data_IF_875080859082
#
_entry.id   IF_875080859082
#
_cell.length_a   1.000
_cell.length_b   1.000
_cell.length_c   1.000
_cell.angle_alpha   90.00
_cell.angle_beta   90.00
_cell.angle_gamma   90.00
#
_symmetry.space_group_name_H-M   'P 1'
#
loop_
_entity.id
_entity.type
_entity.pdbx_description
1 polymer ?
#
# COMPACT_ATOMS: atom_id res chain seq x y z
N UNK A 1 -15.12 1.76 -32.47
CA UNK A 1 -15.17 1.45 -30.77
C UNK A 1 -14.09 0.88 -30.72
N UNK A 2 -12.71 1.01 -29.78
CA UNK A 2 -11.59 0.58 -29.54
C UNK A 2 -11.66 0.25 -28.14
N UNK A 3 -11.63 -1.40 -27.67
CA UNK A 3 -11.17 -1.41 -26.02
C UNK A 3 -10.14 -1.84 -26.01
N UNK A 4 -9.49 -1.80 -24.87
CA UNK A 4 -8.35 -2.76 -24.32
C UNK A 4 -8.59 -3.88 -23.95
N UNK A 5 -8.52 -5.20 -24.30
CA UNK A 5 -8.21 -6.48 -23.19
C UNK A 5 -7.42 -6.71 -22.34
N UNK A 6 -7.79 -6.85 -21.02
CA UNK A 6 -6.94 -6.45 -19.92
C UNK A 6 -6.62 -8.11 -19.65
N UNK A 7 -6.67 -8.93 -20.25
CA UNK A 7 -6.20 -10.22 -19.70
C UNK A 7 -5.81 -11.55 -21.04
N UNK A 8 -4.29 -11.18 -21.55
CA UNK A 8 -4.25 -11.99 -22.66
C UNK A 8 -3.00 -13.14 -21.89
N UNK A 9 -3.23 -13.74 -20.40
CA UNK A 9 -1.88 -14.60 -19.98
C UNK A 9 -2.80 -15.70 -19.48
N UNK A 10 -4.01 -15.65 -18.87
CA UNK A 10 -4.81 -16.49 -17.93
C UNK A 10 -6.23 -17.20 -18.36
N UNK A 11 -6.21 -18.44 -18.69
CA UNK A 11 -7.03 -19.51 -19.26
C UNK A 11 -8.19 -19.24 -18.43
N UNK A 12 -8.36 -18.38 -17.41
CA UNK A 12 -9.59 -18.83 -16.63
C UNK A 12 -10.25 -17.39 -16.98
N UNK A 13 -11.59 -17.86 -18.26
CA UNK A 13 -12.54 -16.90 -18.33
C UNK A 13 -13.06 -15.79 -17.41
N UNK A 14 -12.01 -14.39 -17.84
CA UNK A 14 -12.66 -13.27 -17.52
C UNK A 14 -11.95 -12.30 -18.93
N UNK A 15 -12.57 -12.11 -20.30
CA UNK A 15 -12.01 -11.18 -20.53
C UNK A 15 -12.82 -9.10 -20.30
N UNK A 16 -12.64 -8.87 -19.59
CA UNK A 16 -12.80 -7.55 -19.66
C UNK A 16 -12.43 -6.56 -20.00
N UNK A 17 -13.62 -5.90 -20.99
CA UNK A 17 -13.16 -4.63 -21.52
C UNK A 17 -13.01 -3.84 -20.95
N UNK A 18 -11.83 -2.63 -21.10
CA UNK A 18 -11.85 -1.45 -20.35
C UNK A 18 -11.95 0.04 -21.23
N UNK A 19 -13.18 0.83 -21.30
CA UNK A 19 -12.97 1.68 -22.50
C UNK A 19 -11.50 2.63 -22.52
N UNK A 20 -11.18 2.71 -23.87
CA UNK A 20 -9.91 3.37 -23.94
C UNK A 20 -9.59 4.84 -23.39
N UNK A 21 -8.73 5.55 -23.25
CA UNK A 21 -8.37 6.48 -22.71
C UNK A 21 -8.28 7.74 -23.63
N UNK A 22 -8.17 7.74 -24.93
CA UNK A 22 -8.38 7.79 -26.05
C UNK A 22 -8.76 7.20 -27.38
N UNK A 23 -9.67 7.51 -28.06
CA UNK A 23 -10.09 6.55 -29.33
C UNK A 23 -8.58 6.69 -30.17
N UNK A 24 -8.28 5.57 -30.59
CA UNK A 24 -7.42 5.41 -31.79
C UNK A 24 -8.34 4.95 -32.78
N UNK A 25 -8.46 5.31 -34.03
CA UNK A 25 -9.28 4.07 -35.10
C UNK A 25 -7.68 4.07 -35.68
N UNK A 26 -7.47 2.39 -35.94
CA UNK A 26 -6.92 2.01 -36.70
C UNK A 26 -5.26 1.94 -36.98
N UNK A 27 -5.24 2.66 -35.82
CA UNK A 27 -3.51 2.19 -34.65
C UNK A 27 -3.86 1.45 -33.72
N UNK A 28 -2.59 1.17 -32.76
CA UNK A 28 -2.79 0.38 -31.45
C UNK A 28 -3.65 1.27 -30.18
N UNK A 29 -4.62 0.35 -29.52
CA UNK A 29 -5.82 0.83 -28.47
C UNK A 29 -4.53 1.81 -27.36
N UNK A 30 -4.79 2.73 -27.59
CA UNK A 30 -4.48 3.67 -26.53
C UNK A 30 -4.47 2.75 -25.00
N UNK A 31 -3.82 3.43 -23.81
CA UNK A 31 -4.16 3.10 -22.10
C UNK A 31 -5.79 3.10 -21.82
N UNK A 32 -5.93 1.90 -20.77
CA UNK A 32 -6.97 1.98 -20.44
C UNK A 32 -7.63 3.46 -19.88
N UNK A 33 -9.24 4.03 -19.99
CA UNK A 33 -9.28 5.02 -19.38
C UNK A 33 -9.40 4.99 -17.37
N UNK A 34 -9.49 5.70 -17.15
CA UNK A 34 -8.71 5.49 -15.46
C UNK A 34 -9.37 7.58 -14.50
N UNK A 35 -9.96 7.10 -13.81
CA UNK A 35 -10.40 8.30 -13.30
C UNK A 35 -11.70 9.08 -13.62
N UNK A 36 -12.12 10.11 -13.09
CA UNK A 36 -11.08 11.28 -12.33
C UNK A 36 -11.54 10.94 -10.69
N UNK A 37 -11.95 9.90 -10.06
CA UNK A 37 -12.25 9.06 -9.19
C UNK A 37 -11.54 7.38 -8.80
N UNK A 38 -10.70 6.98 -8.33
CA UNK A 38 -10.08 6.11 -8.73
C UNK A 38 -9.98 5.33 -6.69
N UNK A 39 -9.75 4.04 -6.78
CA UNK A 39 -9.66 3.13 -6.02
C UNK A 39 -8.00 3.22 -5.63
N UNK A 40 -7.93 3.60 -4.48
CA UNK A 40 -6.09 3.75 -4.30
C UNK A 40 -5.72 2.71 -2.88
N UNK A 41 -6.69 1.99 -1.64
CA UNK A 41 -6.09 1.18 -0.82
C UNK A 41 -7.21 0.51 -0.69
N UNK A 42 -6.70 -0.76 -0.04
CA UNK A 42 -7.94 -1.38 0.03
C UNK A 42 -7.35 -2.04 1.31
N UNK A 43 -8.15 -1.91 2.65
CA UNK A 43 -7.62 -2.90 3.74
C UNK A 43 -8.57 -4.50 3.80
N UNK A 44 -8.43 -5.04 2.91
CA UNK A 44 -9.74 -6.24 3.23
C UNK A 44 -9.26 -7.04 4.38
N UNK A 45 -8.12 -7.30 4.61
CA UNK A 45 -7.84 -8.04 5.96
C UNK A 45 -7.41 -6.73 7.55
N UNK A 46 -8.06 -6.74 8.03
CA UNK A 46 -8.19 -5.52 8.79
C UNK A 46 -7.30 -6.76 10.28
N UNK A 47 -6.26 -6.54 11.31
CA UNK A 47 -5.96 -7.02 11.85
C UNK A 47 -6.42 -7.17 13.43
N UNK A 48 -6.31 -8.13 14.59
CA UNK A 48 -6.88 -8.01 16.05
C UNK A 48 -7.31 -6.59 16.11
N UNK A 49 -8.27 -5.77 16.08
CA UNK A 49 -8.90 -5.00 16.39
C UNK A 49 -8.91 -3.40 14.97
N UNK A 50 -7.82 -3.82 13.93
CA UNK A 50 -8.05 -3.02 13.21
C UNK A 50 -9.48 -2.92 12.57
N UNK A 51 -9.49 -2.11 11.64
CA UNK A 51 -10.86 -1.72 10.82
C UNK A 51 -10.83 -1.78 8.86
N UNK A 52 -11.54 -2.22 8.23
CA UNK A 52 -11.19 -2.63 7.41
C UNK A 52 -11.94 -1.26 6.42
N UNK A 53 -11.80 -0.91 5.14
CA UNK A 53 -11.59 0.30 4.58
C UNK A 53 -11.64 0.18 2.94
N UNK A 54 -11.96 1.63 2.38
CA UNK A 54 -11.45 1.67 0.84
C UNK A 54 -11.14 2.73 0.73
N UNK A 55 -10.27 3.26 0.10
CA UNK A 55 -9.76 4.98 -0.47
C UNK A 55 -10.07 4.93 -1.53
N UNK A 56 -10.20 6.09 -1.80
CA UNK A 56 -10.49 6.33 -2.99
C UNK A 56 -9.62 8.02 -3.75
N UNK A 57 -9.38 8.04 -4.33
CA UNK A 57 -8.21 9.45 -4.84
C UNK A 57 -8.83 9.97 -6.20
N UNK A 58 -8.94 11.19 -5.77
CA UNK A 58 -9.30 12.11 -6.71
C UNK A 58 -7.57 12.46 -7.93
N UNK A 59 -7.34 11.94 -8.93
CA UNK A 59 -6.42 11.64 -9.84
C UNK A 59 -6.36 13.10 -11.19
N UNK A 60 -7.71 13.75 -10.75
CA UNK A 60 -7.83 14.99 -11.91
C UNK A 60 -7.49 16.22 -11.41
N UNK A 61 -7.58 17.04 -11.77
CA UNK A 61 -7.22 18.55 -11.95
C UNK A 61 -8.55 19.30 -11.43
N UNK A 62 -9.54 18.70 -11.44
CA UNK A 62 -10.93 19.55 -11.33
C UNK A 62 -11.50 19.04 -9.41
N UNK A 63 -12.24 20.16 -8.95
CA UNK A 63 -12.79 19.41 -8.04
C UNK A 63 -13.80 18.69 -8.40
N UNK A 64 -13.92 17.51 -7.42
CA UNK A 64 -14.95 16.80 -7.51
C UNK A 64 -16.48 16.47 -6.62
N UNK A 65 -17.43 17.06 -7.17
CA UNK A 65 -18.54 17.08 -6.24
C UNK A 65 -18.98 15.89 -6.36
N UNK A 66 -19.27 15.37 -4.99
CA UNK A 66 -20.07 13.65 -4.65
C UNK A 66 -21.45 14.12 -4.53
N UNK A 67 -22.19 15.18 -5.02
CA UNK A 67 -23.79 15.34 -4.48
C UNK A 67 -24.68 14.68 -5.55
N UNK A 68 -23.94 14.67 -7.03
CA UNK A 68 -24.63 14.30 -8.46
C UNK A 68 -25.02 12.62 -8.11
N UNK A 69 -25.02 12.14 -6.89
CA UNK A 69 -25.43 10.44 -6.28
C UNK A 69 -24.64 9.66 -6.87
N UNK A 70 -23.33 10.12 -6.48
CA UNK A 70 -21.99 8.74 -6.49
C UNK A 70 -22.15 7.88 -5.48
N UNK A 71 -22.23 6.28 -5.69
CA UNK A 71 -22.17 5.14 -5.13
C UNK A 71 -20.90 4.70 -5.21
N UNK A 72 -20.69 3.65 -4.07
CA UNK A 72 -19.74 2.45 -4.20
C UNK A 72 -20.20 1.33 -3.88
N UNK A 73 -19.94 0.23 -4.88
CA UNK A 73 -20.95 -0.63 -4.78
C UNK A 73 -19.50 -1.89 -4.48
N UNK A 74 -19.94 -2.92 -3.50
CA UNK A 74 -19.47 -4.08 -3.10
C UNK A 74 -20.13 -4.91 -3.34
N UNK A 75 -19.95 -6.04 -4.78
CA UNK A 75 -21.27 -6.35 -5.31
C UNK A 75 -21.22 -8.01 -4.71
N UNK A 76 -20.77 -8.14 -3.70
CA UNK A 76 -20.78 -10.01 -3.43
C UNK A 76 -21.90 -9.99 -2.20
N UNK A 77 -22.34 -9.07 -1.71
CA UNK A 77 -23.36 -9.00 -0.67
C UNK A 77 -24.73 -8.53 -0.95
N UNK A 78 -25.19 -7.83 -1.62
CA UNK A 78 -25.50 -6.74 -2.31
C UNK A 78 -25.08 -5.23 -2.36
N UNK A 79 -25.47 -4.64 -3.42
CA UNK A 79 -25.18 -3.25 -3.60
C UNK A 79 -25.19 -2.24 -2.23
N UNK A 80 -23.94 -1.68 -1.47
CA UNK A 80 -23.85 -1.01 -0.69
C UNK A 80 -24.24 0.47 -1.08
N UNK A 81 -25.13 1.41 -0.97
CA UNK A 81 -25.32 2.53 -1.45
C UNK A 81 -24.99 3.28 -0.44
N UNK A 82 -23.74 4.24 -0.60
CA UNK A 82 -22.92 5.22 -0.08
C UNK A 82 -23.48 6.67 -0.56
N UNK A 83 -24.62 7.33 -0.28
CA UNK A 83 -24.75 8.52 -1.25
C UNK A 83 -23.97 9.69 -0.09
N UNK A 84 -23.61 10.99 -0.90
CA UNK A 84 -22.77 11.45 -0.26
C UNK A 84 -23.06 12.69 0.34
N UNK A 85 -22.67 13.44 1.51
CA UNK A 85 -23.68 14.18 2.26
C UNK A 85 -24.04 15.50 1.47
N UNK A 86 -24.26 16.97 1.70
CA UNK A 86 -24.76 18.09 0.97
C UNK A 86 -23.40 18.62 0.84
N UNK A 87 -21.99 18.43 1.47
CA UNK A 87 -20.59 19.04 0.80
C UNK A 87 -19.58 18.91 0.41
N UNK A 88 -19.91 17.22 -0.05
CA UNK A 88 -18.80 16.25 0.22
C UNK A 88 -17.97 16.87 -1.52
N UNK A 89 -17.07 17.68 -1.11
CA UNK A 89 -16.12 17.73 -2.40
C UNK A 89 -14.84 16.67 -2.29
N UNK A 90 -14.30 16.74 -3.69
CA UNK A 90 -13.00 16.27 -3.32
C UNK A 90 -12.11 17.35 -4.09
N UNK A 91 -11.20 17.34 -3.53
CA UNK A 91 -9.79 19.03 -4.18
C UNK A 91 -9.59 17.91 -5.31
N UNK A 92 -8.58 18.29 -6.33
CA UNK A 92 -7.10 17.72 -6.54
C UNK A 92 -6.18 16.95 -6.23
N UNK A 93 -6.19 15.76 -6.10
CA UNK A 93 -5.12 14.70 -5.22
C UNK A 93 -6.23 14.59 -3.75
N UNK A 94 -7.30 15.31 -3.40
CA UNK A 94 -7.86 15.10 -2.46
C UNK A 94 -8.30 13.44 -2.34
N UNK A 95 -8.46 12.78 -1.30
CA UNK A 95 -8.77 11.51 -0.54
C UNK A 95 -10.05 11.41 -0.07
N UNK A 96 -10.67 10.43 -0.39
CA UNK A 96 -12.13 9.78 0.89
C UNK A 96 -11.72 8.59 1.07
N UNK A 97 -12.46 8.20 2.73
CA UNK A 97 -12.60 6.99 2.46
C UNK A 97 -13.86 6.76 2.91
N UNK A 98 -14.20 5.18 3.01
CA UNK A 98 -15.01 4.71 3.75
C UNK A 98 -14.58 3.53 4.28
N UNK A 99 -15.05 3.34 5.05
CA UNK A 99 -14.93 3.03 6.42
C UNK A 99 -15.86 1.53 7.19
N UNK A 100 -15.50 0.73 8.01
CA UNK A 100 -16.59 -0.27 8.49
C UNK A 100 -17.20 -0.03 9.74
N UNK A 101 -15.65 0.68 10.40
CA UNK A 101 -15.97 1.47 12.12
C UNK A 101 -16.91 3.16 12.17
N UNK A 102 -17.26 3.36 13.05
CA UNK A 102 -17.63 4.69 13.07
C UNK A 102 -16.39 5.77 12.65
N UNK A 103 -17.11 6.77 12.40
CA UNK A 103 -16.09 7.73 11.06
C UNK A 103 -15.39 8.81 11.81
N UNK A 104 -15.49 9.04 13.00
CA UNK A 104 -14.87 9.96 14.14
C UNK A 104 -13.55 9.25 14.57
N UNK A 105 -14.58 7.44 15.49
CA UNK A 105 -13.29 6.51 15.95
C UNK A 105 -12.27 6.12 15.31
N UNK A 106 -12.68 6.26 14.18
CA UNK A 106 -11.52 5.57 13.00
C UNK A 106 -10.42 6.53 12.67
N UNK A 107 -10.99 7.74 12.22
CA UNK A 107 -10.14 8.81 12.11
C UNK A 107 -9.20 9.37 13.25
N UNK A 108 -9.50 9.11 14.65
CA UNK A 108 -8.94 9.15 16.11
C UNK A 108 -7.72 7.51 15.55
N UNK A 109 -8.20 6.70 15.29
CA UNK A 109 -7.13 5.48 15.68
C UNK A 109 -6.37 5.76 14.39
N UNK A 110 -6.61 5.80 13.03
CA UNK A 110 -5.37 5.78 12.08
C UNK A 110 -5.01 7.10 11.88
N UNK A 111 -5.03 8.66 12.86
CA UNK A 111 -4.76 9.67 12.36
C UNK A 111 -4.99 10.15 11.18
N UNK A 112 -5.94 10.08 10.60
CA UNK A 112 -6.56 10.69 8.93
C UNK A 112 -6.67 12.20 9.30
N UNK A 113 -5.80 13.32 8.64
CA UNK A 113 -6.22 14.29 8.42
C UNK A 113 -7.18 14.84 7.70
N UNK A 114 -8.01 16.11 8.63
CA UNK A 114 -9.23 16.08 9.03
C UNK A 114 -9.88 16.54 7.91
N UNK A 115 -9.06 17.67 6.58
CA UNK A 115 -9.43 17.27 5.10
C UNK A 115 -10.40 16.43 4.57
N UNK A 116 -10.10 14.87 4.61
CA UNK A 116 -9.98 13.89 4.31
C UNK A 116 -11.32 13.37 5.04
N UNK A 117 -12.14 13.28 3.85
CA UNK A 117 -13.53 12.32 3.59
C UNK A 117 -13.71 11.26 4.39
N UNK A 118 -14.93 10.72 5.38
CA UNK A 118 -15.00 9.38 6.18
C UNK A 118 -16.69 9.12 5.60
N UNK A 119 -16.51 7.97 5.15
CA UNK A 119 -17.82 7.57 5.23
C UNK A 119 -17.89 6.24 5.58
N UNK A 120 -19.04 6.14 7.08
CA UNK A 120 -19.18 5.34 7.59
C UNK A 120 -20.18 5.13 8.44
N UNK A 121 -20.28 4.10 9.72
CA UNK A 121 -19.75 3.10 9.42
C UNK A 121 -20.71 1.99 8.47
N UNK A 122 -20.07 0.90 7.41
CA UNK A 122 -20.28 0.49 6.22
C UNK A 122 -19.94 -1.01 6.37
N UNK A 123 -20.98 -1.81 6.01
CA UNK A 123 -20.57 -3.27 5.97
C UNK A 123 -19.71 -3.57 4.86
N UNK A 124 -18.39 -3.70 4.53
CA UNK A 124 -17.85 -3.80 3.78
C UNK A 124 -17.78 -5.46 3.16
N UNK A 125 -17.65 -6.14 4.47
CA UNK A 125 -17.49 -7.28 3.76
C UNK A 125 -16.30 -7.84 2.66
N UNK A 126 -15.14 -7.60 2.80
CA UNK A 126 -14.23 -7.31 1.78
C UNK A 126 -12.98 -8.31 1.96
N UNK A 127 -13.05 -9.48 3.13
CA UNK A 127 -12.29 -10.62 3.24
C UNK A 127 -13.20 -11.58 3.05
N UNK A 128 -13.39 -12.75 1.87
CA UNK A 128 -13.56 -14.26 1.72
C UNK A 128 -12.70 -14.87 0.57
N UNK A 129 -12.08 -15.71 1.18
CA UNK A 129 -11.14 -16.59 0.70
C UNK A 129 -11.56 -17.01 -0.33
N UNK A 130 -11.06 -17.35 -1.67
CA UNK A 130 -11.08 -17.82 -2.54
C UNK A 130 -12.25 -17.42 -3.85
N UNK A 131 -12.38 -16.14 -3.85
CA UNK A 131 -13.53 -15.33 -4.88
C UNK A 131 -12.67 -13.67 -5.39
N UNK A 132 -12.76 -13.68 -6.32
CA UNK A 132 -12.65 -12.14 -7.10
C UNK A 132 -13.39 -11.19 -6.56
N UNK A 133 -13.29 -10.11 -5.62
CA UNK A 133 -14.06 -8.86 -5.67
C UNK A 133 -14.20 -8.45 -6.46
N UNK A 134 -15.64 -7.74 -6.23
CA UNK A 134 -15.57 -6.65 -7.23
C UNK A 134 -15.79 -5.11 -6.91
N UNK A 135 -14.90 -4.08 -6.31
CA UNK A 135 -15.76 -2.84 -6.12
C UNK A 135 -16.07 -2.13 -7.17
N UNK A 136 -16.79 -1.17 -7.07
CA UNK A 136 -17.28 -0.59 -7.97
C UNK A 136 -18.04 1.25 -7.89
N UNK A 137 -17.09 1.84 -8.38
CA UNK A 137 -16.84 3.47 -8.46
C UNK A 137 -18.02 3.80 -9.08
N UNK A 138 -19.51 4.38 -8.88
CA UNK A 138 -20.82 4.18 -9.81
C UNK A 138 -21.13 6.13 -9.69
N UNK A 139 -21.37 6.26 -10.74
CA UNK A 139 -22.19 8.02 -10.91
C UNK A 139 -23.51 7.56 -11.16
N UNK A 140 -24.72 8.47 -11.09
CA UNK A 140 -26.30 7.95 -12.25
C UNK A 140 -25.25 7.91 -14.30
N UNK A 141 -24.91 8.74 -14.26
CA UNK A 141 -24.21 8.38 -15.57
C UNK A 141 -23.62 7.10 -16.11
N UNK A 142 -22.96 6.75 -15.20
CA UNK A 142 -22.48 5.42 -14.93
C UNK A 142 -21.10 4.57 -14.63
N UNK A 143 -20.28 3.45 -14.59
CA UNK A 143 -19.50 3.30 -13.00
C UNK A 143 -17.79 4.12 -14.15
N UNK A 144 -17.56 4.84 -12.74
CA UNK A 144 -16.67 5.23 -13.43
C UNK A 144 -14.94 4.61 -12.99
N UNK A 145 -15.13 3.95 -11.76
CA UNK A 145 -14.09 2.87 -11.75
C UNK A 145 -14.80 1.54 -11.34
N UNK A 146 -14.19 0.49 -11.78
CA UNK A 146 -14.26 -1.05 -11.31
C UNK A 146 -13.11 -1.71 -10.87
N UNK A 147 -12.74 -2.44 -9.98
CA UNK A 147 -11.35 -3.01 -9.40
C UNK A 147 -11.73 -4.47 -9.50
N UNK A 148 -11.53 -5.59 -9.83
CA UNK A 148 -11.26 -6.88 -9.44
C UNK A 148 -10.48 -7.40 -8.71
N UNK A 149 -10.36 -7.55 -7.25
CA UNK A 149 -9.00 -7.83 -6.67
C UNK A 149 -9.58 -9.35 -6.19
N UNK A 150 -8.24 -9.88 -5.73
CA UNK A 150 -8.23 -11.30 -5.05
C UNK A 150 -7.65 -11.00 -3.68
N UNK A 151 -7.56 -12.17 -2.57
CA UNK A 151 -6.91 -12.67 -1.46
C UNK A 151 -5.84 -13.69 -2.17
N UNK A 152 -6.10 -13.55 -2.61
CA UNK A 152 -4.70 -14.98 -4.16
C UNK A 152 -3.98 -14.40 -5.27
N UNK A 153 -3.14 -15.10 -5.08
CA UNK A 153 -2.03 -14.65 -6.48
C UNK A 153 -2.82 -15.01 -7.83
N UNK A 154 -2.50 -13.86 -8.83
CA UNK A 154 -1.42 -13.11 -8.86
C UNK A 154 -1.53 -11.20 -8.19
N UNK A 155 -2.12 -11.57 -7.61
CA UNK A 155 -2.31 -10.29 -6.54
C UNK A 155 -1.79 -9.99 -5.09
N UNK A 156 -1.10 -8.97 -4.81
CA UNK A 156 -0.22 -9.43 -3.75
C UNK A 156 -1.07 -9.61 -2.54
N UNK A 157 -0.56 -10.64 -2.48
CA UNK A 157 -1.14 -11.88 -1.26
C UNK A 157 -0.22 -12.21 0.26
N UNK A 158 -0.44 -11.55 1.70
CA UNK A 158 0.00 -11.64 2.49
C UNK A 158 -0.69 -13.10 3.02
N UNK A 159 0.06 -13.15 4.26
CA UNK A 159 -0.09 -14.30 5.34
C UNK A 159 -0.66 -13.97 6.71
N UNK A 160 -0.43 -12.62 6.56
CA UNK A 160 -0.43 -11.59 8.02
C UNK A 160 -1.83 -10.88 7.73
N UNK A 161 -2.33 -10.57 9.08
CA UNK A 161 -3.08 -9.72 8.96
C UNK A 161 -3.16 -7.87 9.59
N UNK A 162 -3.60 -6.75 9.03
CA UNK A 162 -3.48 -5.55 9.43
C UNK A 162 -2.76 -5.00 8.27
N UNK A 163 -2.75 -5.33 7.02
CA UNK A 163 -1.93 -4.53 6.03
C UNK A 163 -2.59 -4.44 4.85
N UNK A 164 -2.67 -3.27 4.13
CA UNK A 164 -3.88 -3.29 3.30
C UNK A 164 -3.14 -3.29 1.40
N UNK A 165 -3.57 -3.41 1.13
CA UNK A 165 -3.28 -3.26 -0.36
C UNK A 165 -3.15 -2.28 -1.40
N UNK A 166 -2.25 -1.21 -1.54
CA UNK A 166 -2.08 -0.25 -2.18
C UNK A 166 -1.91 -0.56 -3.71
N UNK A 167 -2.56 0.75 -4.34
CA UNK A 167 -1.94 0.84 -6.30
C UNK A 167 -0.52 1.47 -6.47
N UNK A 168 -0.01 1.48 -6.94
CA UNK A 168 1.12 2.06 -7.36
C UNK A 168 1.27 2.93 -8.27
N UNK A 169 0.82 3.18 -9.41
CA UNK A 169 -0.25 3.82 -10.16
C UNK A 169 -1.36 3.75 -10.29
N UNK A 170 -1.83 5.42 -9.85
CA UNK A 170 -3.24 5.87 -9.52
C UNK A 170 -3.83 6.11 -10.75
N UNK A 171 -3.10 6.03 -11.95
CA UNK A 171 -3.31 6.15 -13.53
C UNK A 171 -3.48 4.93 -13.94
N UNK A 172 -2.64 4.14 -13.93
CA UNK A 172 -2.81 2.74 -14.38
C UNK A 172 -3.99 1.64 -14.24
N UNK A 173 -4.19 0.69 -14.63
CA UNK A 173 -5.53 -0.01 -14.83
C UNK A 173 -5.60 -1.24 -13.52
N UNK A 174 -7.03 -0.53 -12.59
CA UNK A 174 -7.16 -1.04 -11.57
C UNK A 174 -7.00 -2.61 -11.63
N UNK A 175 -7.95 -3.34 -12.69
CA UNK A 175 -7.29 -4.84 -11.84
C UNK A 175 -6.40 -5.47 -12.67
N UNK A 176 -4.76 -4.84 -13.02
CA UNK A 176 -3.64 -5.69 -13.50
C UNK A 176 -2.98 -5.57 -11.96
N UNK A 177 -2.80 -6.46 -11.25
CA UNK A 177 -2.85 -7.21 -10.03
C UNK A 177 -1.28 -6.41 -9.88
N UNK A 178 -0.52 -6.27 -11.04
CA UNK A 178 1.07 -6.04 -11.00
C UNK A 178 1.18 -4.53 -10.16
N UNK A 179 0.07 -3.80 -10.71
CA UNK A 179 0.13 -2.17 -9.94
C UNK A 179 -0.63 -2.05 -8.60
N UNK A 180 -0.38 -3.40 -8.10
CA UNK A 180 -0.85 -3.54 -6.69
C UNK A 180 0.45 -3.99 -5.89
N UNK A 181 0.42 -3.16 -4.71
CA UNK A 181 1.62 -3.81 -3.63
C UNK A 181 0.84 -4.05 -2.36
N UNK A 182 1.70 -4.38 -1.41
CA UNK A 182 1.17 -4.05 0.49
C UNK A 182 1.68 -2.75 0.50
N UNK A 183 0.87 -2.08 1.63
CA UNK A 183 1.36 -1.16 2.13
C UNK A 183 2.69 -1.18 2.70
N UNK A 184 3.91 -0.38 3.23
CA UNK A 184 4.84 -0.41 4.06
C UNK A 184 4.39 -0.47 5.70
N UNK A 185 3.15 0.09 5.63
CA UNK A 185 1.97 0.76 7.13
C UNK A 185 1.64 -0.31 7.65
N UNK A 186 1.58 -0.71 9.23
CA UNK A 186 0.69 -1.60 9.64
C UNK A 186 -0.20 -0.72 9.71
N UNK A 187 -2.03 -1.33 9.58
CA UNK A 187 -2.89 -0.36 9.32
C UNK A 187 -2.83 0.63 7.89
N UNK A 188 -2.34 0.67 6.89
CA UNK A 188 -2.48 0.99 5.62
C UNK A 188 -2.05 2.48 5.96
N UNK A 189 -2.37 3.57 4.79
CA UNK A 189 -1.99 4.85 4.89
C UNK A 189 -3.31 5.24 4.71
N UNK A 190 -4.41 4.98 5.44
CA UNK A 190 -5.81 6.06 5.04
C UNK A 190 -5.96 7.52 5.03
N UNK A 191 -6.35 8.22 4.08
CA UNK A 191 -6.03 9.78 4.04
C UNK A 191 -4.89 10.18 4.05
N UNK A 192 -3.89 9.73 3.19
CA UNK A 192 -1.98 9.69 3.17
C UNK A 192 -1.61 8.99 2.00
N UNK A 193 -0.63 9.60 1.52
CA UNK A 193 -0.43 8.70 0.44
C UNK A 193 0.27 7.50 0.35
N UNK A 194 -0.06 6.60 -0.43
CA UNK A 194 0.12 5.71 -0.78
C UNK A 194 2.06 5.59 -0.30
N UNK A 195 2.33 4.18 0.10
CA UNK A 195 3.29 3.83 0.22
C UNK A 195 4.60 3.25 -1.12
N UNK A 196 5.37 3.69 -1.50
CA UNK A 196 6.52 3.45 -2.39
C UNK A 196 6.09 1.68 -2.59
N UNK A 197 6.23 1.48 -3.80
CA UNK A 197 5.78 -0.38 -3.70
C UNK A 197 7.75 -1.05 -4.18
N UNK A 198 8.40 -0.84 -2.71
CA UNK A 198 9.21 -1.37 -2.49
C UNK A 198 9.52 -2.95 -2.07
N UNK A 199 10.39 -3.81 -2.31
CA UNK A 199 10.26 -5.08 -1.56
C UNK A 199 10.31 -5.26 -0.34
N UNK A 200 9.74 -5.80 0.25
CA UNK A 200 8.80 -5.94 1.55
C UNK A 200 10.41 -5.86 2.62
N UNK A 201 10.39 -4.69 3.40
CA UNK A 201 11.02 -4.70 4.96
C UNK A 201 10.43 -5.58 6.26
N UNK A 202 9.60 -6.56 5.57
CA UNK A 202 9.34 -7.71 6.72
C UNK A 202 10.14 -8.78 6.98
N UNK A 203 11.08 -9.06 5.56
CA UNK A 203 12.51 -9.39 5.09
C UNK A 203 13.35 -9.03 6.65
N UNK A 204 13.61 -7.92 6.83
CA UNK A 204 14.53 -7.36 7.18
C UNK A 204 14.11 -7.20 8.82
N UNK A 205 12.60 -7.11 9.40
CA UNK A 205 11.57 -7.28 10.25
C UNK A 205 12.04 -8.90 10.62
N UNK A 206 12.12 -9.66 10.08
CA UNK A 206 12.14 -11.39 10.02
C UNK A 206 13.77 -11.45 10.30
N UNK A 207 15.04 -10.70 9.81
CA UNK A 207 16.14 -10.81 9.64
C UNK A 207 16.59 -10.28 11.34
N UNK A 208 15.97 -9.00 11.32
CA UNK A 208 16.11 -8.66 12.70
C UNK A 208 15.42 -9.53 13.96
N UNK A 209 14.16 -10.13 13.84
CA UNK A 209 14.09 -11.29 14.84
C UNK A 209 14.99 -12.01 14.63
N UNK A 210 15.87 -12.61 13.96
CA UNK A 210 16.78 -13.71 14.05
C UNK A 210 17.95 -13.15 14.72
N UNK A 211 18.00 -12.29 14.75
CA UNK A 211 19.79 -11.90 15.42
C UNK A 211 20.16 -12.89 17.25
N UNK A 212 20.98 -13.52 17.48
CA UNK A 212 21.51 -13.73 18.43
C UNK A 212 20.72 -15.66 18.59
N UNK A 213 19.93 -15.77 17.19
CA UNK A 213 19.19 -17.19 17.49
C UNK A 213 20.49 -18.37 17.18
N UNK A 214 20.80 -19.32 17.89
CA UNK A 214 21.46 -20.20 17.79
C UNK A 214 20.83 -21.48 17.83
N UNK A 215 18.99 -21.40 17.30
CA UNK A 215 18.53 -22.67 17.34
C UNK A 215 17.52 -22.74 15.91
N UNK A 216 18.29 -23.22 14.79
CA UNK A 216 17.88 -22.99 13.49
C UNK A 216 17.95 -24.43 12.90
N UNK A 217 17.37 -24.91 11.43
CA UNK A 217 17.65 -26.17 10.89
C UNK A 217 19.24 -25.42 9.92
N UNK A 218 19.77 -26.10 9.39
CA UNK A 218 20.70 -25.95 8.61
C UNK A 218 20.33 -25.51 7.14
N UNK A 219 18.78 -25.32 6.78
CA UNK A 219 18.83 -24.82 5.71
C UNK A 219 18.58 -23.03 6.04
N UNK A 220 17.89 -22.67 7.27
CA UNK A 220 17.65 -21.40 7.68
C UNK A 220 18.62 -21.03 7.77
N UNK A 221 19.58 -21.00 8.14
CA UNK A 221 21.13 -21.10 8.54
C UNK A 221 21.65 -20.00 7.55
N UNK A 222 21.90 -21.15 6.12
CA UNK A 222 22.42 -20.66 5.06
C UNK A 222 21.92 -19.49 4.17
N UNK A 223 19.75 -18.59 4.31
CA UNK A 223 19.18 -17.65 3.94
C UNK A 223 19.67 -16.49 4.38
N UNK A 224 19.90 -16.72 5.48
CA UNK A 224 20.33 -15.49 6.53
C UNK A 224 21.24 -15.26 7.07
N UNK A 225 22.72 -16.02 7.43
CA UNK A 225 24.13 -15.79 7.58
C UNK A 225 24.46 -15.95 6.29
N UNK A 226 24.96 -14.78 5.64
CA UNK A 226 25.24 -14.12 4.46
C UNK A 226 26.71 -14.10 3.97
N UNK A 227 27.69 -14.00 5.39
CA UNK A 227 28.43 -14.08 5.72
C UNK A 227 29.44 -15.29 5.85
N UNK A 228 28.45 -15.99 5.84
CA UNK A 228 28.89 -17.81 6.40
C UNK A 228 29.30 -17.61 7.41
N UNK A 229 29.52 -16.82 8.34
CA UNK A 229 30.19 -16.76 10.25
C UNK A 229 29.43 -17.69 11.26
N UNK A 230 28.39 -18.57 10.73
CA UNK A 230 27.79 -18.92 11.76
C UNK A 230 26.96 -18.19 12.46
N UNK A 231 26.69 -16.79 12.47
CA UNK A 231 26.01 -16.07 13.06
C UNK A 231 25.28 -15.23 12.27
N UNK A 232 23.65 -14.99 12.93
CA UNK A 232 23.33 -13.80 11.93
C UNK A 232 23.13 -12.53 13.13
N UNK A 233 23.61 -11.64 12.20
CA UNK A 233 23.83 -10.54 12.90
C UNK A 233 23.27 -9.13 11.54
N UNK A 234 23.85 -7.83 12.48
CA UNK A 234 23.59 -6.66 11.85
C UNK A 234 24.18 -6.63 10.51
N UNK A 235 25.46 -7.12 10.09
CA UNK A 235 26.48 -7.12 9.12
C UNK A 235 25.86 -7.97 7.98
N UNK A 236 25.24 -9.36 8.26
CA UNK A 236 24.12 -10.11 7.73
C UNK A 236 23.18 -9.15 6.85
N UNK A 237 22.26 -8.58 7.81
CA UNK A 237 21.25 -7.64 6.93
C UNK A 237 21.26 -6.31 6.57
N UNK A 238 23.15 -6.01 6.87
CA UNK A 238 23.49 -5.18 5.63
C UNK A 238 23.97 -5.63 4.42
N UNK A 239 24.18 -6.36 4.17
CA UNK A 239 24.55 -7.57 2.76
C UNK A 239 23.18 -7.77 2.18
N UNK A 240 22.32 -7.96 3.17
CA UNK A 240 21.04 -8.17 2.95
C UNK A 240 20.28 -7.39 2.28
N UNK A 241 20.27 -5.95 2.52
CA UNK A 241 19.54 -4.78 1.95
C UNK A 241 20.27 -4.04 0.87
N UNK A 242 21.69 -4.38 0.89
CA UNK A 242 22.53 -4.01 -0.38
C UNK A 242 22.21 -4.70 -1.67
N UNK A 243 22.37 -6.18 -1.25
CA UNK A 243 22.57 -7.08 -2.74
C UNK A 243 20.84 -7.99 -3.17
N UNK A 244 19.72 -7.82 -2.02
CA UNK A 244 18.24 -8.10 -2.36
C UNK A 244 17.66 -7.11 -2.57
N UNK A 245 17.76 -6.09 -1.61
CA UNK A 245 16.72 -4.90 -1.90
C UNK A 245 16.91 -3.36 -2.45
N UNK A 246 18.61 -3.80 -3.14
CA UNK A 246 19.23 -2.67 -3.79
C UNK A 246 19.05 -1.38 -3.23
N UNK A 247 19.22 -1.43 -1.74
CA UNK A 247 19.76 -0.06 -0.84
C UNK A 247 21.05 -0.30 -1.19
N UNK A 248 21.53 1.83 -0.94
CA UNK A 248 22.74 1.70 -0.40
C UNK A 248 22.97 1.34 0.39
N UNK A 249 22.39 0.66 1.32
CA UNK A 249 22.83 0.44 3.21
C UNK A 249 21.90 0.57 4.01
N UNK A 250 22.03 0.64 5.27
CA UNK A 250 21.44 1.28 6.42
C UNK A 250 21.19 3.11 5.70
N UNK A 251 19.79 3.75 6.13
CA UNK A 251 19.83 4.74 6.14
C UNK A 251 18.93 4.86 4.40
N UNK A 252 19.34 4.21 3.59
CA UNK A 252 18.29 4.18 2.54
C UNK A 252 17.10 3.65 2.77
N UNK A 253 15.56 4.22 2.80
CA UNK A 253 14.49 3.83 3.52
C UNK A 253 13.50 3.78 2.39
N UNK A 254 13.62 4.21 1.31
CA UNK A 254 13.09 4.69 0.04
C UNK A 254 13.26 4.04 -0.88
N UNK A 255 15.05 2.81 -0.61
CA UNK A 255 15.28 2.12 -1.79
C UNK A 255 15.62 1.92 -3.27
N UNK A 256 16.43 3.53 -3.33
CA UNK A 256 16.60 3.77 -4.23
C UNK A 256 17.86 4.24 -4.59
N UNK A 257 18.80 3.46 -3.73
CA UNK A 257 20.26 3.38 -4.04
C UNK A 257 20.99 4.53 -3.37
N UNK A 258 20.41 5.45 -2.94
CA UNK A 258 21.24 6.52 -2.24
C UNK A 258 20.62 6.03 -0.54
N UNK A 259 21.62 7.00 -0.11
CA UNK A 259 21.47 7.48 0.80
C UNK A 259 21.87 8.90 1.82
N UNK A 260 20.32 9.87 1.18
CA UNK A 260 20.22 11.19 1.01
C UNK A 260 18.99 11.59 1.68
N UNK A 261 19.37 13.25 1.93
CA UNK A 261 18.27 14.03 2.27
C UNK A 261 16.77 13.88 2.55
N UNK A 262 16.17 13.00 1.44
CA UNK A 262 14.96 12.63 1.27
C UNK A 262 14.25 10.93 2.17
N UNK A 263 15.97 10.43 2.67
CA UNK A 263 15.26 9.03 3.47
C UNK A 263 15.44 10.01 4.74
N UNK A 264 16.14 10.86 5.32
CA UNK A 264 16.48 11.41 6.69
C UNK A 264 14.92 12.09 6.56
N UNK A 265 14.54 12.70 6.22
CA UNK A 265 13.11 13.60 5.69
C UNK A 265 12.05 12.24 6.26
N UNK A 266 12.15 11.04 5.50
CA UNK A 266 10.92 10.34 5.50
C UNK A 266 10.79 9.81 7.31
N UNK A 267 12.17 9.32 7.31
CA UNK A 267 11.74 8.88 8.93
C UNK A 267 11.28 9.83 9.56
N UNK A 268 11.83 11.05 9.79
CA UNK A 268 12.02 12.09 10.84
C UNK A 268 10.64 12.74 10.99
N UNK A 269 9.78 12.56 9.51
CA UNK A 269 8.55 13.07 9.58
C UNK A 269 7.57 12.21 10.53
N UNK A 270 8.01 10.62 10.59
CA UNK A 270 6.70 9.47 11.55
C UNK A 270 7.20 10.36 13.13
N UNK A 271 7.62 11.25 13.31
CA UNK A 271 8.20 11.76 14.71
C UNK A 271 8.49 10.57 15.78
N UNK A 272 8.93 9.59 15.56
CA UNK A 272 9.55 8.66 16.49
C UNK A 272 10.74 8.06 16.95
N UNK A 273 11.96 9.43 16.66
CA UNK A 273 13.08 9.61 16.69
C UNK A 273 13.06 9.98 18.79
N UNK A 274 13.99 9.39 19.08
CA UNK A 274 14.45 9.12 20.59
C UNK A 274 13.27 8.77 21.00
N UNK A 275 11.89 8.41 20.94
CA UNK A 275 10.66 7.69 21.39
C UNK A 275 10.97 5.95 21.35
N UNK A 276 11.57 5.50 22.81
CA UNK A 276 11.92 4.36 23.21
C UNK A 276 10.49 3.69 23.72
N UNK A 277 9.01 4.27 23.38
CA UNK A 277 7.82 3.65 23.99
C UNK A 277 7.22 3.21 22.54
N UNK A 278 8.27 3.61 21.41
CA UNK A 278 7.02 3.26 19.68
C UNK A 278 8.24 2.09 19.56
N UNK A 279 7.64 0.99 19.16
CA UNK A 279 8.46 -0.22 18.86
C UNK A 279 8.38 -0.06 16.65
N UNK A 280 9.29 0.36 16.18
CA UNK A 280 9.88 0.89 15.09
C UNK A 280 10.63 -0.03 14.40
N UNK A 281 10.24 -0.07 12.47
CA UNK A 281 11.12 -0.99 12.01
C UNK A 281 11.93 -0.22 11.04
N UNK A 282 13.01 -1.00 10.20
CA UNK A 282 13.89 -0.15 9.31
C UNK A 282 13.32 1.09 8.56
N UNK A 283 12.08 0.99 8.02
CA UNK A 283 11.10 1.98 6.82
C UNK A 283 11.06 3.26 8.08
N UNK A 284 11.44 3.38 9.18
CA UNK A 284 10.80 4.22 10.42
C UNK A 284 12.23 4.38 11.69
N UNK A 285 13.52 4.01 10.65
CA UNK A 285 14.53 4.79 11.07
C UNK A 285 15.54 3.83 12.17
N UNK A 286 14.86 2.21 12.36
CA UNK A 286 15.66 0.84 13.14
C UNK A 286 16.29 0.34 12.07
N UNK A 287 17.59 0.85 12.33
CA UNK A 287 19.01 0.30 11.12
C UNK A 287 19.81 -0.42 12.16
N UNK A 288 19.77 -0.61 13.23
CA UNK A 288 20.59 -1.60 14.09
C UNK A 288 19.62 -3.07 14.42
N UNK A 289 18.22 -2.76 14.41
CA UNK A 289 17.61 -3.96 14.35
C UNK A 289 17.01 -3.75 16.26
N UNK A 290 16.86 -3.14 16.94
CA UNK A 290 16.84 -3.27 18.40
C UNK A 290 15.18 -2.67 18.66
N UNK A 291 14.79 -2.16 17.76
CA UNK A 291 13.50 -1.77 18.00
C UNK A 291 12.61 -0.65 18.11
N UNK A 292 13.55 0.45 17.94
CA UNK A 292 13.64 2.34 18.21
C UNK A 292 14.67 2.51 17.35
N UNK A 293 13.99 3.91 16.87
CA UNK A 293 15.17 4.95 15.94
C UNK A 293 15.38 5.71 16.90
N UNK A 294 16.67 5.89 17.30
CA UNK A 294 17.67 6.58 18.21
C UNK A 294 18.70 7.20 17.48
N UNK A 295 19.94 7.82 18.08
CA UNK A 295 20.98 8.16 17.39
C UNK A 295 21.84 7.18 17.16
N UNK A 296 21.86 6.10 17.66
CA UNK A 296 22.78 4.59 17.67
C UNK A 296 21.83 4.51 16.34
N UNK A 297 20.61 4.42 15.79
CA UNK A 297 20.50 4.38 14.21
C UNK A 297 20.88 4.87 13.05
N UNK A 298 21.13 6.62 13.70
CA UNK A 298 22.00 7.32 12.79
C UNK A 298 23.06 7.35 12.39
N UNK A 299 23.93 6.69 14.15
CA UNK A 299 25.51 6.48 13.31
C UNK A 299 25.56 5.32 12.95
N UNK A 300 24.84 4.32 13.17
CA UNK A 300 25.07 2.79 12.48
C UNK A 300 24.63 3.33 10.78
N UNK A 301 23.77 3.98 10.19
CA UNK A 301 23.46 4.08 8.55
C UNK A 301 24.96 5.25 8.31
N UNK A 302 25.35 6.14 8.99
CA UNK A 302 26.46 7.13 8.88
C UNK A 302 28.19 5.91 8.78
N UNK A 303 27.94 5.03 9.48
CA UNK A 303 29.23 4.27 9.85
C UNK A 303 29.10 3.56 8.16
N UNK A 304 27.95 2.76 8.25
CA UNK A 304 27.69 1.32 6.94
C UNK A 304 27.46 2.14 5.83
N UNK A 305 27.25 3.42 5.58
CA UNK A 305 26.39 4.00 3.83
C UNK A 305 27.34 5.61 4.00
N UNK A 306 27.17 5.40 2.64
CA UNK A 306 27.61 7.33 1.97
C UNK A 306 26.72 8.00 2.07
N UNK A 307 26.57 9.51 2.67
CA UNK A 307 25.45 10.24 3.00
C UNK A 307 25.96 10.83 1.84
N UNK A 308 24.58 10.87 0.53
CA UNK A 308 24.87 11.83 -0.47
C UNK A 308 24.26 12.86 -0.81
N UNK A 309 24.71 14.29 -0.27
CA UNK A 309 23.63 15.20 0.16
C UNK A 309 22.94 16.01 -1.54
#
# INVERSE_FOLDING_TARGET
FGRVPVNAGTTNEYAAWTPLAEATPGLANSRARTGPLVISEIMYRPGFLGDAFVEVSNVSDEVIDLLSGWTVLADNRGSLTQTFGPAATIAPGGKLLIVEGDPDTFRAKYDVPAKVLIFGPMLLSLDVVSESYRLRLAHPDGTIEQLRYASIAPWPVWEGDGVSIERTDLTGYADDPSNWHRSQISGGTPGRDNTPDVPLVDSILAFCSMFGSTRFRERLVRDYDRDRNGVIDTLDLYDYVRDDLNAAGPGDVNFDGRFDSADLVAVFQAGVYERRDDLVTWAFGDWNCDGYFTSEDLVAALQNTVYEP
#
